data_IF_615058443775
#
_entry.id   IF_615058443775
#
_cell.length_a   1.000
_cell.length_b   1.000
_cell.length_c   1.000
_cell.angle_alpha   90.00
_cell.angle_beta   90.00
_cell.angle_gamma   90.00
#
_symmetry.space_group_name_H-M   'P 1'
#
loop_
_entity.id
_entity.type
_entity.pdbx_description
1 polymer ?
#
# COMPACT_ATOMS: atom_id res chain seq x y z
N UNK A 1 17.49 -18.74 -17.08
CA UNK A 1 16.31 -20.11 -16.77
C UNK A 1 16.43 -20.39 -15.70
N UNK A 2 15.25 -19.78 -14.45
CA UNK A 2 15.73 -20.48 -12.94
C UNK A 2 14.28 -20.26 -13.00
N UNK A 3 13.42 -21.63 -12.86
CA UNK A 3 12.04 -21.82 -12.17
C UNK A 3 11.67 -21.10 -11.52
N UNK A 4 10.61 -20.54 -11.39
CA UNK A 4 9.96 -20.01 -10.40
C UNK A 4 9.05 -21.02 -9.82
N UNK A 5 9.46 -22.05 -9.36
CA UNK A 5 8.45 -22.89 -8.56
C UNK A 5 7.91 -22.09 -7.47
N UNK A 6 6.89 -22.13 -7.26
CA UNK A 6 5.97 -21.35 -6.01
C UNK A 6 5.95 -22.46 -4.71
N UNK A 7 7.11 -22.34 -4.10
CA UNK A 7 7.01 -22.93 -2.57
C UNK A 7 5.93 -22.52 -1.70
N UNK A 8 4.56 -23.05 -1.91
CA UNK A 8 3.74 -22.78 -1.04
C UNK A 8 4.35 -23.53 -0.05
N UNK A 9 4.41 -22.92 1.01
CA UNK A 9 4.21 -23.34 2.77
C UNK A 9 3.33 -24.30 2.58
N UNK A 10 3.48 -25.43 3.70
CA UNK A 10 2.02 -26.37 3.66
C UNK A 10 1.31 -25.89 4.99
N UNK A 11 -0.02 -25.66 4.34
CA UNK A 11 -1.19 -24.85 5.54
C UNK A 11 -0.90 -26.08 6.50
N UNK A 12 -1.45 -26.12 8.04
CA UNK A 12 -1.19 -26.64 8.72
C UNK A 12 -2.74 -27.81 8.90
N UNK A 13 -2.66 -29.10 8.65
CA UNK A 13 -3.73 -30.15 8.82
C UNK A 13 -4.79 -30.20 9.44
N UNK A 14 -6.03 -29.46 9.21
CA UNK A 14 -7.22 -29.57 10.59
C UNK A 14 -7.18 -31.11 10.76
N UNK A 15 -7.01 -31.79 11.98
CA UNK A 15 -7.13 -32.82 12.05
C UNK A 15 -8.69 -32.86 12.57
N UNK A 16 -9.57 -33.31 12.39
CA UNK A 16 -11.58 -33.37 12.84
C UNK A 16 -11.42 -34.30 13.55
N UNK A 17 -11.28 -34.58 14.63
CA UNK A 17 -12.22 -36.14 14.98
C UNK A 17 -13.85 -36.44 15.07
N UNK A 18 -14.19 -37.16 14.28
CA UNK A 18 -15.51 -37.49 13.89
C UNK A 18 -15.99 -37.50 15.64
N UNK A 19 -17.26 -37.53 15.42
CA UNK A 19 -18.14 -37.68 16.71
C UNK A 19 -19.62 -38.19 16.20
N UNK A 20 -19.99 -39.25 16.24
CA UNK A 20 -21.30 -40.06 16.38
C UNK A 20 -21.97 -39.33 17.03
N UNK A 21 -23.32 -39.42 16.26
CA UNK A 21 -24.61 -38.80 16.81
C UNK A 21 -25.60 -39.93 17.94
N UNK A 22 -25.77 -39.59 18.91
CA UNK A 22 -26.86 -40.18 19.13
C UNK A 22 -27.89 -38.54 20.43
N UNK A 23 -28.98 -38.95 20.11
CA UNK A 23 -29.88 -38.45 20.76
C UNK A 23 -30.30 -38.32 22.56
N UNK A 24 -30.68 -37.03 22.74
CA UNK A 24 -31.98 -37.14 24.04
C UNK A 24 -31.43 -35.33 24.05
N UNK A 25 -33.26 -34.65 23.90
CA UNK A 25 -34.29 -33.69 24.10
C UNK A 25 -33.85 -33.67 25.34
N UNK A 26 -33.56 -32.61 26.40
CA UNK A 26 -34.27 -32.08 27.70
C UNK A 26 -34.18 -30.60 27.67
N UNK A 27 -35.66 -30.02 28.16
CA UNK A 27 -35.32 -28.79 28.32
C UNK A 27 -35.17 -28.22 29.70
N UNK A 28 -34.59 -27.43 29.74
CA UNK A 28 -34.70 -26.45 31.01
C UNK A 28 -34.97 -25.26 31.10
N UNK A 29 -35.76 -24.58 31.72
CA UNK A 29 -36.49 -23.38 31.85
C UNK A 29 -35.56 -23.17 33.06
N UNK A 30 -35.06 -21.48 33.34
CA UNK A 30 -34.49 -20.56 34.43
C UNK A 30 -35.67 -20.23 35.14
N UNK A 31 -34.73 -20.31 36.51
CA UNK A 31 -35.52 -19.75 37.51
C UNK A 31 -34.60 -18.58 38.44
N UNK A 32 -35.17 -17.46 37.99
CA UNK A 32 -34.75 -16.45 39.72
C UNK A 32 -34.91 -16.79 40.82
N UNK A 33 -34.09 -16.04 41.43
CA UNK A 33 -34.49 -15.72 42.97
C UNK A 33 -33.10 -14.58 43.62
N UNK A 34 -33.26 -13.70 44.58
CA UNK A 34 -33.22 -12.54 44.60
C UNK A 34 -32.64 -12.07 46.06
N UNK A 35 -32.16 -10.50 45.97
CA UNK A 35 -31.32 -9.39 46.92
C UNK A 35 -31.36 -10.17 47.99
N UNK A 36 -30.15 -9.61 48.36
CA UNK A 36 -30.04 -9.38 50.31
C UNK A 36 -28.91 -8.51 50.02
N UNK A 37 -29.92 -7.32 51.02
CA UNK A 37 -29.33 -6.24 51.40
C UNK A 37 -28.64 -5.92 52.53
N UNK A 38 -27.46 -5.16 52.76
CA UNK A 38 -26.93 -4.35 53.89
C UNK A 38 -26.02 -4.65 54.51
N UNK A 39 -25.12 -3.79 55.82
CA UNK A 39 -25.56 -2.05 55.61
C UNK A 39 -24.32 -1.33 55.49
N UNK A 40 -24.82 -0.32 55.48
CA UNK A 40 -23.56 1.36 55.71
C UNK A 40 -23.12 0.87 57.09
N UNK A 41 -21.92 1.12 56.47
CA UNK A 41 -20.90 2.35 58.16
C UNK A 41 -20.34 3.42 56.89
N UNK A 42 -20.08 4.66 57.96
CA UNK A 42 -20.05 5.85 58.04
C UNK A 42 -18.17 5.86 57.79
N UNK A 43 -17.92 6.69 57.16
CA UNK A 43 -16.72 7.93 58.17
C UNK A 43 -15.08 7.28 58.13
N UNK A 44 -14.53 8.59 57.06
CA UNK A 44 -13.22 8.31 57.14
C UNK A 44 -12.86 9.19 55.26
N UNK A 45 -12.43 10.62 55.58
CA UNK A 45 -11.69 11.56 54.77
C UNK A 45 -10.54 11.54 54.44
N UNK A 46 -9.80 10.68 53.56
CA UNK A 46 -8.51 10.83 53.51
C UNK A 46 -7.98 11.26 51.86
N UNK A 47 -7.74 12.56 51.81
CA UNK A 47 -6.67 13.28 50.98
C UNK A 47 -6.08 12.10 49.94
N UNK A 48 -6.16 11.99 49.22
CA UNK A 48 -4.98 11.09 48.54
C UNK A 48 -4.69 12.39 47.03
N UNK A 49 -3.58 12.82 47.14
CA UNK A 49 -2.25 13.47 46.32
C UNK A 49 -3.03 12.34 44.66
N UNK A 50 -3.60 12.59 43.80
CA UNK A 50 -3.47 12.03 42.82
C UNK A 50 -2.07 12.37 41.83
N UNK A 51 -1.28 11.06 41.98
CA UNK A 51 0.32 11.17 41.45
C UNK A 51 -0.49 10.78 39.84
N UNK A 52 -0.31 11.78 38.68
CA UNK A 52 -0.71 11.69 37.29
C UNK A 52 0.43 10.54 37.00
N UNK A 53 -0.06 9.00 37.03
CA UNK A 53 0.86 8.23 36.44
C UNK A 53 0.91 7.83 34.83
N UNK A 54 1.65 8.69 34.06
CA UNK A 54 1.83 8.84 32.79
C UNK A 54 1.91 7.50 32.24
N UNK A 55 1.22 6.44 32.04
CA UNK A 55 1.32 4.74 31.76
C UNK A 55 2.02 5.61 30.05
N UNK A 56 3.16 5.54 29.64
CA UNK A 56 4.08 5.32 29.28
C UNK A 56 3.39 3.92 28.53
N UNK A 57 2.39 3.59 27.60
CA UNK A 57 2.40 2.07 27.06
C UNK A 57 3.78 1.84 25.87
N UNK A 58 4.49 0.98 26.55
CA UNK A 58 5.59 0.36 25.80
C UNK A 58 4.48 -0.87 25.02
N UNK A 59 4.08 -0.32 23.72
CA UNK A 59 4.18 -1.52 22.45
C UNK A 59 4.67 -2.55 23.36
N UNK A 60 4.49 -3.54 23.33
CA UNK A 60 5.40 -5.12 23.56
C UNK A 60 5.39 -5.42 22.32
N UNK A 61 6.68 -5.82 22.20
CA UNK A 61 7.56 -5.92 20.88
C UNK A 61 6.62 -7.74 20.89
N UNK A 62 6.55 -7.39 19.58
CA UNK A 62 5.37 -8.71 19.32
C UNK A 62 6.57 -9.55 19.35
N UNK A 63 6.76 -10.64 19.76
CA UNK A 63 7.78 -12.04 19.92
C UNK A 63 7.47 -12.28 18.60
N UNK A 64 8.48 -12.27 17.55
CA UNK A 64 8.62 -13.29 16.43
C UNK A 64 8.63 -14.82 17.04
N UNK A 65 8.07 -15.37 15.80
CA UNK A 65 8.93 -17.20 15.83
C UNK A 65 10.53 -16.94 15.20
N UNK A 66 10.92 -18.20 15.50
CA UNK A 66 12.43 -18.47 14.95
C UNK A 66 12.27 -18.53 13.57
N UNK A 67 10.87 -18.88 12.98
CA UNK A 67 10.48 -19.10 11.57
C UNK A 67 10.16 -17.89 10.98
N UNK A 68 9.41 -17.30 11.40
CA UNK A 68 9.29 -15.45 11.11
C UNK A 68 10.54 -14.84 10.86
N UNK A 69 11.27 -14.91 11.66
CA UNK A 69 12.46 -14.40 11.89
C UNK A 69 13.49 -14.71 10.56
N UNK A 70 13.60 -16.13 10.21
CA UNK A 70 14.40 -16.91 9.76
C UNK A 70 13.76 -16.01 7.60
N UNK A 71 11.92 -16.45 8.12
CA UNK A 71 11.75 -15.60 6.69
C UNK A 71 12.01 -14.05 6.26
N UNK A 72 11.97 -13.62 7.26
CA UNK A 72 12.21 -11.79 7.23
C UNK A 72 13.95 -11.91 6.80
N UNK A 73 14.81 -12.66 7.37
CA UNK A 73 16.41 -12.57 6.85
C UNK A 73 16.47 -12.92 5.33
N UNK A 74 15.53 -14.01 4.94
CA UNK A 74 15.79 -14.65 3.36
C UNK A 74 14.93 -13.56 2.49
N UNK A 75 13.94 -12.78 3.31
CA UNK A 75 13.21 -11.86 2.59
C UNK A 75 13.87 -10.91 1.81
N UNK A 76 14.56 -10.03 3.74
CA UNK A 76 15.14 -9.10 3.21
C UNK A 76 16.56 -9.23 1.96
N UNK A 77 17.38 -10.29 2.48
CA UNK A 77 18.50 -10.70 1.26
C UNK A 77 17.82 -10.28 -0.14
N UNK A 78 16.69 -11.04 -0.59
CA UNK A 78 16.45 -11.20 -1.95
C UNK A 78 15.84 -9.77 -2.41
N UNK A 79 15.38 -9.22 -1.44
CA UNK A 79 14.48 -8.27 -1.83
C UNK A 79 15.03 -6.72 -1.83
N UNK A 80 16.44 -6.92 -0.94
CA UNK A 80 17.31 -5.43 -0.80
C UNK A 80 16.72 -5.16 0.30
N UNK A 81 15.67 -5.38 1.07
CA UNK A 81 15.37 -4.98 2.58
C UNK A 81 16.86 -4.70 3.28
N UNK A 82 15.85 -4.11 5.04
CA UNK A 82 17.19 -3.65 5.84
C UNK A 82 16.15 -4.32 7.13
N UNK A 83 16.67 -4.72 8.02
CA UNK A 83 15.75 -4.89 9.16
C UNK A 83 16.96 -5.12 10.08
N UNK A 84 17.38 -4.11 11.15
CA UNK A 84 18.47 -4.13 11.94
C UNK A 84 17.69 -4.10 13.19
N UNK A 85 18.31 -5.06 14.23
CA UNK A 85 18.10 -5.63 15.19
C UNK A 85 18.12 -4.00 16.37
N UNK A 86 19.16 -3.13 15.68
CA UNK A 86 19.35 -1.68 17.01
C UNK A 86 19.09 -1.14 15.70
N UNK A 87 18.00 -0.09 15.07
CA UNK A 87 17.69 0.81 14.08
C UNK A 87 17.88 1.47 14.26
N UNK A 88 18.64 2.27 15.60
CA UNK A 88 18.93 3.41 16.51
C UNK A 88 17.45 4.62 16.65
N UNK A 89 17.60 5.93 16.76
CA UNK A 89 16.32 6.35 17.46
C UNK A 89 15.01 6.87 16.02
N UNK A 90 14.18 6.89 16.13
CA UNK A 90 13.32 8.13 15.36
C UNK A 90 13.42 9.67 15.21
N UNK A 91 13.67 9.64 14.08
CA UNK A 91 14.17 10.64 13.54
C UNK A 91 13.22 12.13 14.24
N UNK A 92 14.05 12.51 14.93
CA UNK A 92 13.74 14.28 16.04
C UNK A 92 13.61 15.57 14.79
N UNK A 93 14.11 15.25 13.76
CA UNK A 93 14.68 16.42 13.38
C UNK A 93 13.07 16.37 11.99
N UNK A 94 12.60 15.93 12.17
CA UNK A 94 10.80 15.86 11.45
C UNK A 94 9.85 16.53 11.53
N UNK A 95 9.61 17.39 11.14
CA UNK A 95 7.84 18.18 11.61
C UNK A 95 6.47 17.39 11.02
N UNK A 96 5.54 16.60 11.70
CA UNK A 96 4.84 15.97 10.79
C UNK A 96 3.60 16.96 10.35
N UNK A 97 3.80 18.31 10.23
CA UNK A 97 2.82 18.69 9.93
C UNK A 97 3.08 18.56 7.97
N UNK A 98 1.74 18.90 7.47
CA UNK A 98 1.48 19.24 6.06
C UNK A 98 1.67 20.03 5.40
N UNK A 99 2.49 20.90 6.22
CA UNK A 99 3.12 22.18 5.18
C UNK A 99 4.01 21.65 3.96
N UNK A 100 4.11 22.34 2.83
CA UNK A 100 4.93 21.75 1.98
C UNK A 100 6.62 21.38 2.15
N UNK A 101 7.04 22.79 3.15
CA UNK A 101 8.10 22.74 3.76
C UNK A 101 8.79 21.30 4.36
N UNK A 102 7.85 21.06 5.43
CA UNK A 102 7.95 20.17 6.48
C UNK A 102 7.81 18.42 5.54
N UNK A 103 6.91 18.50 4.60
CA UNK A 103 6.62 17.12 3.58
C UNK A 103 7.72 16.92 2.96
N UNK A 104 8.64 17.98 2.07
CA UNK A 104 9.26 17.85 1.65
C UNK A 104 10.39 17.73 2.08
N UNK A 105 10.99 17.85 3.48
CA UNK A 105 12.17 17.50 4.58
C UNK A 105 11.99 16.05 4.77
N UNK A 106 11.17 15.66 4.82
CA UNK A 106 10.95 14.24 5.46
C UNK A 106 10.74 13.58 3.85
N UNK A 107 10.60 13.89 2.65
CA UNK A 107 10.52 13.11 1.63
C UNK A 107 11.84 13.40 1.21
N UNK A 108 12.87 14.57 1.64
CA UNK A 108 14.39 14.29 0.89
C UNK A 108 15.21 13.69 1.49
N UNK A 109 14.57 13.49 3.03
CA UNK A 109 15.49 12.33 4.28
C UNK A 109 15.37 11.31 4.23
N UNK A 110 14.59 10.84 3.36
CA UNK A 110 14.00 8.96 3.09
C UNK A 110 14.50 8.91 2.01
N UNK A 111 13.95 9.73 0.79
CA UNK A 111 14.52 9.34 -0.55
C UNK A 111 16.38 9.65 -0.91
N UNK A 112 17.03 10.31 -0.07
CA UNK A 112 18.40 10.61 -0.11
C UNK A 112 19.21 9.13 0.79
N UNK A 113 19.01 8.97 1.74
CA UNK A 113 19.01 7.52 2.52
C UNK A 113 19.05 6.00 1.31
N UNK A 114 17.65 6.44 0.71
CA UNK A 114 17.77 4.72 0.20
C UNK A 114 17.89 4.79 -1.33
N UNK A 115 18.13 6.02 -1.99
CA UNK A 115 19.21 6.71 -3.17
C UNK A 115 20.56 5.96 -2.91
N UNK A 116 21.06 6.59 -1.91
CA UNK A 116 22.41 6.25 -1.55
C UNK A 116 22.77 4.67 -1.09
N UNK A 117 21.69 4.29 -0.75
CA UNK A 117 22.45 2.76 -0.58
C UNK A 117 21.86 1.80 -1.44
N UNK A 118 20.68 2.42 -2.69
CA UNK A 118 20.39 1.32 -3.67
C UNK A 118 20.80 1.54 -5.06
N UNK A 119 21.38 2.91 -5.48
CA UNK A 119 21.52 3.09 -6.95
C UNK A 119 22.51 2.20 -7.33
N UNK A 120 23.71 1.80 -6.84
CA UNK A 120 25.05 0.49 -7.41
C UNK A 120 23.92 -0.81 -7.57
N UNK A 121 22.65 -1.15 -7.00
CA UNK A 121 21.78 -2.45 -7.27
C UNK A 121 20.60 -2.83 -8.11
N UNK A 122 20.65 -1.42 -8.75
CA UNK A 122 19.30 -1.47 -9.56
C UNK A 122 18.67 -2.50 -10.46
N UNK A 123 17.65 -2.96 -9.96
CA UNK A 123 16.94 -4.50 -10.55
C UNK A 123 15.66 -3.82 -11.75
N UNK A 124 14.86 -4.60 -12.33
CA UNK A 124 14.21 -4.26 -12.63
C UNK A 124 12.75 -5.10 -12.60
N UNK A 125 13.04 -5.97 -11.19
CA UNK A 125 11.62 -6.68 -9.80
C UNK A 125 10.62 -5.43 -9.36
N UNK A 126 9.35 -6.37 -9.35
CA UNK A 126 8.79 -5.31 -9.19
C UNK A 126 8.90 -4.72 -7.74
N UNK A 127 9.35 -4.90 -6.79
CA UNK A 127 9.84 -4.19 -5.33
C UNK A 127 10.50 -2.71 -5.64
N UNK A 128 11.51 -2.99 -6.90
CA UNK A 128 11.82 -1.74 -7.43
C UNK A 128 11.77 -1.05 -8.41
N UNK A 129 10.91 -1.30 -8.92
CA UNK A 129 9.65 -0.70 -9.96
C UNK A 129 8.90 0.52 -8.96
N UNK A 130 8.14 0.08 -8.16
CA UNK A 130 7.81 1.27 -7.24
C UNK A 130 8.64 2.04 -6.52
N UNK A 131 10.02 1.76 -6.25
CA UNK A 131 10.59 2.40 -5.78
C UNK A 131 11.22 3.71 -6.51
N UNK A 132 11.40 3.36 -8.45
CA UNK A 132 11.47 4.19 -8.69
C UNK A 132 10.42 5.58 -9.27
N UNK A 133 9.03 4.99 -9.75
CA UNK A 133 8.24 5.69 -9.21
C UNK A 133 8.45 6.84 -8.25
N UNK A 134 8.43 6.42 -7.22
CA UNK A 134 8.59 7.03 -5.59
C UNK A 134 10.11 8.09 -6.17
N UNK A 135 11.00 7.59 -6.77
CA UNK A 135 11.67 8.57 -7.15
C UNK A 135 11.52 9.83 -8.16
N UNK A 136 10.68 9.70 -9.49
CA UNK A 136 10.10 10.14 -10.40
C UNK A 136 9.50 11.30 -9.61
N UNK A 137 8.34 10.85 -8.65
CA UNK A 137 7.73 11.41 -7.42
C UNK A 137 8.39 12.54 -6.76
N UNK A 138 10.15 12.21 -6.23
CA UNK A 138 10.43 12.64 -5.65
C UNK A 138 11.50 14.02 -6.31
N UNK A 139 11.53 13.34 -7.81
CA UNK A 139 12.65 14.92 -8.44
C UNK A 139 11.43 15.66 -8.62
N UNK A 140 10.41 15.37 -8.78
CA UNK A 140 9.71 16.32 -9.49
C UNK A 140 8.88 17.37 -8.15
N UNK A 141 8.46 16.55 -7.05
CA UNK A 141 8.08 17.53 -6.05
C UNK A 141 9.23 18.26 -5.37
N UNK A 142 10.54 17.83 -5.28
CA UNK A 142 11.58 18.33 -4.88
C UNK A 142 12.40 19.11 -5.60
N UNK A 143 12.11 19.22 -6.82
CA UNK A 143 12.84 20.13 -7.91
C UNK A 143 13.94 20.04 -8.35
N UNK A 144 14.35 18.49 -7.58
CA UNK A 144 16.11 17.92 -7.57
C UNK A 144 15.93 16.69 -8.78
N UNK A 145 17.21 16.93 -9.71
CA UNK A 145 17.09 16.26 -10.88
C UNK A 145 17.82 14.51 -10.52
N UNK A 146 18.29 14.54 -9.33
CA UNK A 146 19.58 13.47 -8.78
C UNK A 146 18.67 12.45 -9.05
N UNK A 147 17.95 12.42 -8.35
CA UNK A 147 16.76 11.15 -8.65
C UNK A 147 16.48 10.33 -9.85
N UNK A 148 15.65 11.44 -10.90
CA UNK A 148 15.16 11.00 -11.95
C UNK A 148 16.68 11.21 -13.29
N UNK A 149 18.00 11.53 -12.42
CA UNK A 149 19.13 11.32 -13.53
C UNK A 149 19.13 9.23 -13.08
N UNK A 150 19.15 9.26 -11.93
CA UNK A 150 19.49 7.74 -11.19
C UNK A 150 18.19 7.07 -12.21
N UNK A 151 17.11 7.87 -12.52
CA UNK A 151 16.41 6.76 -12.81
C UNK A 151 16.75 6.51 -14.53
N UNK A 152 17.49 7.38 -15.26
CA UNK A 152 17.96 7.68 -16.74
C UNK A 152 18.65 6.24 -16.32
N UNK A 153 19.98 6.93 -15.78
CA UNK A 153 21.13 5.72 -15.94
C UNK A 153 20.76 4.51 -15.73
N UNK A 154 19.76 3.93 -14.35
CA UNK A 154 18.92 2.92 -14.59
C UNK A 154 18.27 2.43 -16.32
N UNK A 155 17.56 3.17 -16.20
CA UNK A 155 16.80 2.79 -17.63
C UNK A 155 17.30 2.29 -19.10
N UNK A 156 18.81 3.82 -19.38
CA UNK A 156 19.85 2.98 -20.14
C UNK A 156 20.85 1.77 -19.51
N UNK A 157 20.83 1.70 -18.32
CA UNK A 157 21.16 0.18 -18.05
C UNK A 157 21.24 -0.88 -18.38
N UNK A 158 19.52 -1.31 -18.21
CA UNK A 158 18.23 -1.88 -19.14
C UNK A 158 18.28 -1.66 -20.42
N UNK A 159 18.57 -1.05 -21.16
CA UNK A 159 18.27 -0.35 -22.07
C UNK A 159 16.79 -0.48 -22.47
N UNK A 160 15.81 -0.39 -21.55
CA UNK A 160 14.75 0.23 -21.56
C UNK A 160 14.19 -0.61 -21.47
N UNK A 161 14.19 -2.14 -21.43
CA UNK A 161 13.77 -3.42 -21.99
C UNK A 161 12.80 -3.76 -20.38
N UNK A 162 11.75 -3.77 -20.54
CA UNK A 162 10.82 -4.40 -19.41
C UNK A 162 11.62 -5.83 -18.84
N UNK A 163 11.20 -6.70 -17.69
CA UNK A 163 11.89 -7.94 -17.29
C UNK A 163 12.00 -9.08 -17.91
N UNK A 164 10.31 -9.16 -18.65
CA UNK A 164 10.43 -10.28 -18.99
C UNK A 164 10.16 -10.05 -21.14
N UNK A 165 9.85 -11.06 -21.90
CA UNK A 165 9.50 -10.75 -23.31
C UNK A 165 8.18 -11.53 -23.62
N UNK A 166 7.42 -11.92 -22.45
CA UNK A 166 5.97 -11.97 -22.03
C UNK A 166 5.44 -11.68 -20.72
N UNK A 167 5.37 -9.91 -20.48
CA UNK A 167 5.86 -9.74 -19.14
C UNK A 167 3.83 -9.95 -18.34
N UNK A 168 4.58 -10.24 -17.16
CA UNK A 168 2.78 -10.66 -16.39
C UNK A 168 2.90 -9.02 -15.55
N UNK A 169 1.78 -8.32 -15.02
CA UNK A 169 1.70 -7.31 -14.13
C UNK A 169 3.03 -6.68 -13.39
N UNK A 170 3.98 -7.93 -12.59
CA UNK A 170 4.91 -7.19 -12.22
C UNK A 170 6.47 -7.00 -12.99
N UNK A 171 5.91 -7.92 -14.00
CA UNK A 171 7.15 -7.57 -14.98
C UNK A 171 7.09 -6.20 -16.03
N UNK A 172 6.03 -5.84 -15.99
CA UNK A 172 5.92 -4.73 -16.53
C UNK A 172 5.54 -3.12 -15.79
N UNK A 173 5.83 -3.38 -14.94
CA UNK A 173 5.77 -2.69 -13.70
C UNK A 173 7.08 -1.29 -13.68
N UNK A 174 8.05 -1.63 -14.44
CA UNK A 174 9.28 -0.87 -14.27
C UNK A 174 8.48 0.18 -15.33
N UNK A 175 8.08 -0.37 -16.62
CA UNK A 175 7.37 0.68 -17.84
C UNK A 175 7.31 2.07 -17.41
N UNK A 176 6.25 1.91 -16.08
CA UNK A 176 5.63 3.49 -15.23
C UNK A 176 6.76 4.17 -15.07
N UNK A 177 7.86 3.36 -14.95
CA UNK A 177 9.23 4.70 -14.91
C UNK A 177 9.89 5.02 -16.49
N UNK A 178 9.65 4.23 -17.42
CA UNK A 178 10.32 4.30 -18.49
C UNK A 178 9.32 5.41 -19.42
N UNK A 179 8.41 5.26 -19.23
CA UNK A 179 6.99 6.09 -19.90
C UNK A 179 6.89 7.09 -19.32
N UNK A 180 7.34 7.37 -18.02
CA UNK A 180 7.04 8.85 -17.52
C UNK A 180 8.63 9.65 -18.00
N UNK A 181 9.32 8.84 -18.01
CA UNK A 181 10.83 9.66 -18.60
C UNK A 181 10.65 9.85 -20.06
N UNK A 182 9.74 8.98 -21.04
CA UNK A 182 9.70 9.51 -22.18
C UNK A 182 8.65 10.53 -22.18
N UNK A 183 8.05 10.57 -21.15
CA UNK A 183 6.75 11.95 -21.35
C UNK A 183 7.23 13.18 -21.10
N UNK A 184 8.39 13.17 -20.22
CA UNK A 184 9.30 14.48 -20.05
C UNK A 184 9.84 14.99 -21.40
N UNK A 185 11.02 13.50 -22.06
CA UNK A 185 11.50 13.79 -23.08
C UNK A 185 11.18 13.13 -24.13
N UNK A 186 10.39 13.24 -25.27
CA UNK A 186 9.65 12.16 -26.37
C UNK A 186 10.80 11.83 -27.21
N UNK A 187 11.88 11.07 -26.88
CA UNK A 187 13.19 10.18 -27.66
C UNK A 187 12.14 8.84 -27.21
N UNK A 188 12.07 8.53 -28.79
CA UNK A 188 11.13 6.98 -28.57
C UNK A 188 11.64 5.94 -28.63
N UNK A 189 13.05 5.84 -27.95
CA UNK A 189 13.55 4.23 -27.32
C UNK A 189 13.53 4.23 -25.96
N UNK A 190 13.12 5.30 -25.38
CA UNK A 190 12.32 4.95 -24.00
C UNK A 190 10.90 4.05 -23.48
N UNK A 191 9.90 4.91 -24.89
CA UNK A 191 9.15 3.67 -25.36
C UNK A 191 9.02 3.11 -25.79
N UNK A 192 10.25 2.53 -27.00
CA UNK A 192 9.79 1.24 -28.00
C UNK A 192 9.62 -0.44 -27.04
N UNK A 193 10.86 -0.15 -26.05
CA UNK A 193 10.42 -1.51 -25.60
C UNK A 193 9.12 -2.17 -25.32
N UNK A 194 8.71 -1.02 -24.29
CA UNK A 194 7.67 -1.52 -23.77
C UNK A 194 6.57 -1.12 -24.45
N UNK A 195 5.97 -0.72 -25.90
CA UNK A 195 5.43 -0.96 -26.32
C UNK A 195 5.25 -2.05 -27.23
N UNK A 196 5.92 -2.74 -27.44
CA UNK A 196 6.43 -3.46 -28.35
C UNK A 196 5.76 -5.09 -27.28
N UNK A 197 6.07 -4.62 -26.19
CA UNK A 197 5.86 -5.94 -25.10
C UNK A 197 4.38 -5.51 -25.00
N UNK A 198 3.30 -4.58 -24.92
CA UNK A 198 1.94 -4.10 -24.76
C UNK A 198 1.52 -4.61 -26.22
N UNK A 199 2.26 -3.99 -26.91
CA UNK A 199 1.35 -4.66 -28.61
C UNK A 199 1.44 -6.25 -28.84
N UNK A 200 2.33 -7.15 -28.16
CA UNK A 200 2.15 -8.65 -28.14
C UNK A 200 1.20 -8.97 -27.33
N UNK A 201 1.07 -8.45 -26.44
CA UNK A 201 0.20 -8.82 -25.53
C UNK A 201 -1.14 -8.43 -25.91
N UNK A 202 -1.22 -7.17 -26.54
CA UNK A 202 -2.09 -7.25 -27.70
C UNK A 202 -2.60 -8.49 -28.81
N UNK A 203 -1.72 -8.52 -29.32
CA UNK A 203 -1.33 -9.91 -29.88
C UNK A 203 -2.16 -11.57 -29.46
N UNK A 204 -2.59 -11.44 -28.28
CA UNK A 204 -2.71 -12.60 -27.52
C UNK A 204 -1.27 -13.12 -27.00
N UNK A 205 -0.12 -12.73 -26.61
CA UNK A 205 1.04 -13.34 -26.00
C UNK A 205 0.50 -13.19 -24.76
N UNK A 206 0.84 -14.13 -23.78
CA UNK A 206 0.49 -14.49 -22.20
C UNK A 206 1.46 -14.98 -21.59
N UNK A 207 1.67 -14.08 -20.33
CA UNK A 207 2.77 -15.09 -19.17
C UNK A 207 1.91 -16.17 -18.49
N UNK A 208 2.39 -16.78 -18.07
CA UNK A 208 2.27 -17.80 -17.70
C UNK A 208 1.26 -17.45 -16.33
N UNK A 209 0.38 -18.00 -16.08
CA UNK A 209 -0.78 -18.21 -14.84
C UNK A 209 -0.16 -19.39 -14.02
N UNK A 210 -0.54 -19.81 -12.79
CA UNK A 210 -0.48 -20.29 -11.85
C UNK A 210 -1.69 -21.25 -11.83
N UNK A 211 -1.59 -22.62 -11.91
CA UNK A 211 -2.84 -23.47 -12.08
C UNK A 211 -4.08 -23.26 -11.24
N UNK A 212 -3.46 -22.96 -10.10
CA UNK A 212 -4.31 -22.72 -8.73
C UNK A 212 -5.01 -21.78 -8.67
N UNK A 213 -5.00 -20.30 -10.21
CA UNK A 213 -5.09 -19.19 -10.07
C UNK A 213 -6.61 -18.51 -10.83
N UNK A 214 -6.85 -17.74 -11.22
CA UNK A 214 -7.68 -17.64 -12.25
C UNK A 214 -6.82 -17.07 -13.51
N UNK A 215 -7.34 -17.97 -14.25
CA UNK A 215 -7.03 -17.94 -15.73
C UNK A 215 -6.85 -16.80 -16.40
N UNK A 216 -6.60 -15.32 -15.93
CA UNK A 216 -6.87 -13.93 -16.28
C UNK A 216 -5.52 -13.44 -16.67
N UNK A 217 -5.40 -12.70 -16.90
CA UNK A 217 -4.13 -11.53 -16.87
C UNK A 217 -3.41 -10.83 -15.90
N UNK A 218 -4.82 -10.38 -15.36
CA UNK A 218 -4.62 -9.70 -13.70
C UNK A 218 -5.16 -10.42 -12.43
N UNK A 219 -4.47 -11.62 -12.23
CA UNK A 219 -5.51 -13.00 -11.33
C UNK A 219 -4.93 -12.50 -9.82
N UNK A 220 -4.20 -11.10 -9.79
CA UNK A 220 -4.58 -10.89 -8.18
C UNK A 220 -4.47 -9.24 -8.21
N UNK A 221 -4.76 -8.72 -6.57
CA UNK A 221 -5.26 -7.49 -6.32
C UNK A 221 -3.90 -6.15 -6.65
N UNK A 222 -2.61 -6.77 -6.49
CA UNK A 222 -1.38 -5.96 -6.69
C UNK A 222 -1.07 -5.51 -7.78
N UNK A 223 -1.48 -6.84 -8.79
CA UNK A 223 -1.61 -6.05 -10.76
C UNK A 223 -2.16 -4.83 -10.83
N UNK A 224 -3.23 -4.88 -10.66
CA UNK A 224 -4.21 -3.56 -10.59
C UNK A 224 -3.18 -1.89 -10.11
N UNK A 225 -1.82 -2.22 -9.63
CA UNK A 225 -0.86 -1.27 -9.61
C UNK A 225 0.14 -1.09 -10.72
N UNK A 226 0.82 -2.63 -10.50
CA UNK A 226 1.74 -2.84 -11.02
C UNK A 226 1.20 -2.45 -12.73
N UNK A 227 0.55 -3.22 -13.74
CA UNK A 227 0.28 -3.25 -15.42
C UNK A 227 -0.70 -1.88 -15.43
N UNK A 228 -1.90 -1.51 -14.90
CA UNK A 228 -3.00 -0.94 -15.67
C UNK A 228 -2.27 1.08 -15.75
N UNK A 229 -1.25 1.44 -15.00
CA UNK A 229 -0.61 3.01 -15.21
C UNK A 229 0.26 2.44 -16.39
N UNK A 230 0.96 1.16 -16.71
CA UNK A 230 2.14 1.37 -17.57
C UNK A 230 0.93 1.90 -18.80
N UNK A 231 -0.51 0.99 -19.37
CA UNK A 231 -0.87 1.08 -20.22
C UNK A 231 -1.50 2.85 -20.30
N UNK A 232 -2.02 3.34 -19.20
CA UNK A 232 -2.33 4.56 -19.05
C UNK A 232 -1.21 5.43 -19.65
N UNK A 233 -0.18 5.53 -19.09
CA UNK A 233 1.01 6.36 -19.74
C UNK A 233 1.34 5.85 -21.24
N UNK A 234 1.53 4.47 -21.40
CA UNK A 234 1.24 4.42 -23.22
C UNK A 234 -0.05 5.06 -23.82
N UNK A 235 -1.42 5.24 -23.72
CA UNK A 235 -2.02 5.91 -23.75
C UNK A 235 -1.82 7.30 -23.76
N UNK A 236 -1.60 7.86 -22.66
CA UNK A 236 -0.54 9.10 -22.73
C UNK A 236 0.48 9.48 -24.00
N UNK A 237 1.29 8.40 -24.33
CA UNK A 237 2.27 8.49 -25.11
C UNK A 237 1.90 8.43 -26.20
N UNK A 238 0.82 7.61 -26.92
CA UNK A 238 -0.03 7.50 -28.55
C UNK A 238 -0.62 8.06 -28.50
N UNK A 239 -1.92 7.82 -27.51
CA UNK A 239 -3.14 8.57 -27.96
C UNK A 239 -4.13 7.74 -28.42
N UNK A 240 -3.53 6.09 -28.77
CA UNK A 240 -4.02 4.94 -29.25
C UNK A 240 -5.29 4.52 -27.89
N UNK A 241 -6.16 4.43 -28.67
CA UNK A 241 -7.32 4.03 -27.81
C UNK A 241 -6.96 2.37 -27.25
N UNK A 242 -6.61 1.94 -28.23
CA UNK A 242 -6.41 -0.24 -27.84
C UNK A 242 -5.85 0.10 -26.35
N UNK A 243 -4.80 0.54 -26.00
CA UNK A 243 -4.30 0.88 -24.22
C UNK A 243 -5.06 0.96 -23.51
N UNK A 244 -6.35 1.73 -23.82
CA UNK A 244 -7.15 2.23 -22.34
C UNK A 244 -8.28 1.23 -22.43
N UNK A 245 -8.50 0.45 -23.55
CA UNK A 245 -9.40 -0.43 -23.83
C UNK A 245 -8.92 -1.96 -23.19
N UNK A 246 -7.66 -2.68 -23.71
CA UNK A 246 -7.54 -3.78 -22.85
C UNK A 246 -7.41 -3.14 -21.32
N UNK A 247 -6.66 -2.33 -21.07
CA UNK A 247 -6.67 -1.95 -19.15
C UNK A 247 -8.18 -1.65 -18.53
N UNK A 248 -9.16 -1.20 -19.76
CA UNK A 248 -10.88 -1.14 -18.90
C UNK A 248 -11.11 -3.12 -18.89
N UNK A 249 -10.70 -3.64 -19.61
CA UNK A 249 -11.45 -4.69 -20.06
C UNK A 249 -10.90 -5.68 -18.84
N UNK A 250 -9.39 -5.93 -18.61
CA UNK A 250 -8.61 -6.41 -17.63
C UNK A 250 -9.00 -6.06 -15.99
N UNK A 251 -8.98 -4.33 -15.62
CA UNK A 251 -9.29 -3.91 -14.67
C UNK A 251 -10.50 -4.65 -14.15
N UNK A 252 -11.67 -4.46 -14.83
CA UNK A 252 -12.88 -5.13 -14.07
C UNK A 252 -12.99 -6.29 -14.53
N UNK A 253 -12.20 -7.27 -15.20
CA UNK A 253 -12.25 -8.43 -15.08
C UNK A 253 -11.96 -9.12 -13.66
N UNK A 254 -10.64 -8.58 -13.20
CA UNK A 254 -10.24 -8.52 -11.81
C UNK A 254 -11.17 -8.20 -10.78
N UNK A 255 -11.95 -6.59 -11.18
CA UNK A 255 -12.43 -6.31 -9.99
C UNK A 255 -13.84 -7.58 -9.81
N UNK A 256 -14.41 -7.81 -10.51
CA UNK A 256 -15.01 -9.08 -10.80
C UNK A 256 -15.56 -9.76 -9.96
N UNK A 257 -14.09 -10.50 -9.86
CA UNK A 257 -13.35 -11.75 -9.21
C UNK A 257 -13.21 -11.59 -7.90
N UNK A 258 -12.33 -10.37 -7.71
CA UNK A 258 -11.85 -9.82 -6.30
C UNK A 258 -12.37 -8.80 -5.50
N UNK A 259 -13.09 -8.14 -5.92
CA UNK A 259 -13.84 -6.83 -5.17
C UNK A 259 -14.85 -7.27 -4.54
N UNK A 260 -15.06 -7.59 -2.57
CA UNK A 260 -16.30 -7.09 -2.33
C UNK A 260 -17.10 -6.24 -1.55
N UNK A 261 -18.15 -6.51 -3.25
CA UNK A 261 -19.03 -5.18 -2.72
C UNK A 261 -19.90 -5.08 -1.63
N UNK A 262 -19.66 -5.70 -0.50
CA UNK A 262 -20.39 -5.16 0.27
C UNK A 262 -19.32 -4.58 1.32
N UNK A 263 -18.25 -5.19 1.09
CA UNK A 263 -17.01 -4.37 2.22
C UNK A 263 -16.65 -3.16 1.51
N UNK A 264 -16.61 -3.23 0.31
CA UNK A 264 -15.64 -2.19 -0.50
C UNK A 264 -14.17 -2.37 -0.50
N UNK A 265 -13.53 -3.81 -0.49
CA UNK A 265 -12.22 -4.22 -0.18
C UNK A 265 -11.72 -5.25 -0.87
N UNK A 266 -11.08 -5.39 -1.43
CA UNK A 266 -10.08 -6.48 -2.46
C UNK A 266 -9.89 -7.78 -2.02
N UNK A 267 -9.90 -8.91 -1.91
CA UNK A 267 -9.07 -10.10 -1.68
C UNK A 267 -7.92 -10.07 -2.39
N UNK A 268 -6.54 -10.54 -1.83
CA UNK A 268 -5.67 -10.55 -2.93
C UNK A 268 -5.70 -11.33 -4.15
N UNK A 269 -6.11 -12.51 -3.66
CA UNK A 269 -6.63 -13.92 -5.19
C UNK A 269 -7.55 -14.40 -4.71
N UNK A 270 -7.95 -15.52 -5.77
CA UNK A 270 -9.02 -16.34 -5.50
C UNK A 270 -8.95 -17.62 -5.02
N UNK A 271 -7.41 -17.98 -4.10
CA UNK A 271 -7.01 -18.53 -2.99
C UNK A 271 -7.78 -17.73 -1.46
N UNK A 272 -7.81 -16.73 -1.53
CA UNK A 272 -8.37 -15.81 -0.14
C UNK A 272 -10.21 -15.40 -0.12
N UNK A 273 -10.65 -16.25 -1.35
CA UNK A 273 -12.15 -15.66 -1.48
C UNK A 273 -12.94 -16.22 -0.03
N UNK A 274 -12.23 -17.42 0.57
CA UNK A 274 -12.93 -17.67 1.50
C UNK A 274 -11.94 -17.79 2.74
N UNK A 275 -10.81 -17.72 2.78
CA UNK A 275 -9.95 -17.80 4.39
C UNK A 275 -10.23 -16.35 4.66
N UNK A 276 -9.43 -17.09 6.18
CA UNK A 276 -10.23 -16.21 7.36
C UNK A 276 -9.58 -16.05 8.32
N UNK A 277 -9.15 -14.79 8.64
CA UNK A 277 -8.26 -14.22 9.61
C UNK A 277 -8.78 -15.28 11.11
N UNK A 278 -7.67 -15.32 12.33
CA UNK A 278 -7.94 -15.95 13.11
C UNK A 278 -8.63 -15.52 13.87
N UNK A 279 -9.41 -14.46 14.07
CA UNK A 279 -11.01 -13.71 14.65
C UNK A 279 -11.90 -14.46 13.57
N UNK A 280 -12.03 -15.33 12.41
CA UNK A 280 -12.66 -15.79 11.65
C UNK A 280 -13.14 -14.62 10.73
N UNK A 281 -12.65 -13.47 10.52
CA UNK A 281 -13.32 -12.35 9.59
C UNK A 281 -12.44 -12.91 8.28
N UNK A 282 -12.81 -12.21 7.09
CA UNK A 282 -12.57 -12.77 6.10
C UNK A 282 -10.81 -11.80 6.07
N UNK A 283 -10.09 -12.36 5.26
CA UNK A 283 -8.70 -11.88 4.94
C UNK A 283 -8.92 -10.30 3.74
N UNK A 284 -8.63 -9.62 4.52
CA UNK A 284 -7.87 -8.38 3.92
C UNK A 284 -7.29 -7.51 3.97
N UNK A 285 -5.61 -7.69 3.05
CA UNK A 285 -4.58 -7.58 3.46
C UNK A 285 -4.76 -5.72 3.12
N UNK A 286 -3.93 -4.72 3.85
CA UNK A 286 -3.83 -3.55 3.87
C UNK A 286 -2.94 -3.17 2.94
N UNK A 287 -2.30 -3.76 2.43
CA UNK A 287 -1.27 -3.55 1.31
C UNK A 287 -1.39 -3.96 0.13
N UNK A 288 -2.27 -4.96 0.10
CA UNK A 288 -3.30 -5.59 -1.22
C UNK A 288 -4.15 -4.01 -1.73
N UNK A 289 -4.95 -4.08 -0.76
CA UNK A 289 -5.94 -2.85 -0.96
C UNK A 289 -5.29 -1.65 -1.37
N UNK A 290 -4.11 -1.11 -0.41
CA UNK A 290 -3.02 -0.25 -0.87
C UNK A 290 -2.92 -0.10 -2.05
N UNK A 291 -2.57 -1.12 -2.88
CA UNK A 291 -1.97 -0.94 -4.04
C UNK A 291 -3.13 -1.19 -5.12
N UNK A 292 -4.22 -1.41 -5.03
CA UNK A 292 -5.51 -1.29 -5.90
C UNK A 292 -6.20 0.29 -5.61
N UNK A 293 -6.01 0.84 -4.89
CA UNK A 293 -6.08 2.28 -4.42
C UNK A 293 -5.24 3.23 -5.38
N UNK A 294 -4.06 3.08 -5.22
CA UNK A 294 -2.69 3.61 -5.59
C UNK A 294 -3.32 3.46 -7.47
N UNK A 295 -3.11 2.27 -7.66
CA UNK A 295 -3.10 1.82 -8.96
C UNK A 295 -4.46 3.03 -10.03
N UNK A 296 -5.93 3.29 -8.89
CA UNK A 296 -6.63 3.67 -9.55
C UNK A 296 -5.92 5.12 -9.88
N UNK A 297 -5.16 5.33 -8.73
CA UNK A 297 -5.13 6.98 -8.89
C UNK A 297 -4.43 7.13 -10.06
N UNK A 298 -3.37 6.56 -9.79
CA UNK A 298 -2.06 6.48 -11.02
C UNK A 298 -2.63 6.21 -12.76
N UNK A 299 -3.79 5.83 -12.72
CA UNK A 299 -4.63 4.89 -13.79
C UNK A 299 -5.44 6.10 -14.04
N UNK A 300 -6.11 7.32 -13.61
CA UNK A 300 -6.93 8.54 -13.43
C UNK A 300 -5.95 9.54 -14.18
N UNK A 301 -4.69 9.66 -14.17
CA UNK A 301 -3.92 10.96 -13.97
C UNK A 301 -3.91 10.99 -15.74
N UNK A 302 -3.97 10.26 -16.29
CA UNK A 302 -3.53 9.94 -17.73
C UNK A 302 -5.36 9.26 -18.58
N UNK A 303 -6.21 9.07 -17.80
CA UNK A 303 -7.61 8.66 -18.40
C UNK A 303 -7.99 9.69 -18.98
N UNK A 304 -8.56 9.97 -19.93
CA UNK A 304 -9.46 11.34 -20.19
C UNK A 304 -10.48 11.77 -19.34
N UNK A 305 -11.17 12.54 -19.05
CA UNK A 305 -11.90 12.86 -17.95
C UNK A 305 -13.25 12.51 -18.97
N UNK A 306 -13.71 12.58 -20.17
CA UNK A 306 -14.73 12.20 -21.11
C UNK A 306 -14.50 10.34 -21.14
N UNK A 307 -13.70 9.59 -20.72
CA UNK A 307 -13.25 8.43 -21.26
C UNK A 307 -14.74 7.43 -20.52
N UNK A 308 -15.22 7.08 -20.95
CA UNK A 308 -16.86 6.26 -20.78
C UNK A 308 -16.93 5.48 -19.18
N UNK A 309 -15.56 4.90 -19.23
CA UNK A 309 -15.86 4.08 -17.98
C UNK A 309 -14.87 4.92 -16.59
N UNK A 310 -14.30 6.20 -16.97
CA UNK A 310 -14.00 6.96 -15.71
C UNK A 310 -14.32 7.09 -14.67
N UNK A 311 -15.84 7.66 -14.59
CA UNK A 311 -16.51 7.47 -13.53
C UNK A 311 -16.82 6.00 -13.00
N UNK A 312 -16.77 4.96 -13.18
CA UNK A 312 -16.54 3.45 -12.39
C UNK A 312 -15.66 3.90 -11.49
N UNK A 313 -14.18 3.70 -12.34
CA UNK A 313 -12.82 4.33 -11.48
C UNK A 313 -12.87 4.85 -10.20
N UNK A 314 -13.51 5.93 -10.52
CA UNK A 314 -13.97 7.01 -9.13
C UNK A 314 -14.83 6.36 -8.08
N UNK A 315 -15.68 5.95 -8.72
CA UNK A 315 -16.91 5.56 -7.70
C UNK A 315 -15.87 4.69 -7.04
N UNK A 316 -15.21 3.52 -7.54
CA UNK A 316 -14.61 2.13 -6.53
C UNK A 316 -13.77 3.02 -5.45
N UNK A 317 -12.84 4.00 -6.11
CA UNK A 317 -11.55 4.76 -5.30
C UNK A 317 -12.90 5.28 -4.66
N UNK A 318 -13.88 5.85 -4.25
CA UNK A 318 -14.81 6.78 -3.00
C UNK A 318 -15.20 5.97 -2.13
N UNK A 319 -15.61 4.03 -2.78
CA UNK A 319 -16.37 3.29 -1.90
C UNK A 319 -14.70 2.79 -1.01
N UNK A 320 -13.92 2.19 -1.51
CA UNK A 320 -13.27 1.77 -1.02
C UNK A 320 -12.38 2.84 -0.08
N UNK A 321 -12.22 3.80 -0.24
CA UNK A 321 -11.58 5.28 -0.02
C UNK A 321 -12.66 5.49 1.82
N UNK A 322 -13.38 5.13 1.31
CA UNK A 322 -15.19 4.96 3.05
C UNK A 322 -14.51 3.83 3.47
N UNK A 323 -14.44 2.70 3.08
CA UNK A 323 -14.21 1.83 3.83
C UNK A 323 -12.78 1.51 4.61
N UNK A 324 -11.69 2.22 3.84
CA UNK A 324 -10.15 1.85 4.66
C UNK A 324 -10.70 3.34 5.84
N UNK A 325 -11.05 4.14 5.27
CA UNK A 325 -10.79 5.24 6.46
C UNK A 325 -12.00 4.76 7.79
N UNK A 326 -12.94 4.07 7.74
CA UNK A 326 -13.47 3.30 8.93
C UNK A 326 -12.52 2.83 9.68
N UNK A 327 -11.55 2.16 8.95
CA UNK A 327 -10.48 1.00 9.55
C UNK A 327 -9.18 1.40 10.05
N UNK A 328 -9.10 2.90 10.09
CA UNK A 328 -8.22 4.11 10.32
C UNK A 328 -7.61 4.01 12.01
N UNK A 329 -6.36 3.29 12.04
CA UNK A 329 -5.98 3.25 13.91
C UNK A 329 -6.00 4.43 14.04
N UNK A 330 -6.57 4.50 15.17
CA UNK A 330 -6.80 6.30 16.22
C UNK A 330 -5.72 6.40 16.59
N UNK A 331 -4.86 5.69 16.81
CA UNK A 331 -3.69 6.38 17.63
C UNK A 331 -2.38 6.08 17.24
N UNK A 332 -1.97 5.68 16.20
CA UNK A 332 -1.00 5.84 14.83
C UNK A 332 -1.16 6.78 14.01
N UNK A 333 -2.49 6.24 13.17
CA UNK A 333 -3.11 7.30 11.60
C UNK A 333 -2.73 6.29 10.77
N UNK A 334 -2.48 5.16 11.05
CA UNK A 334 -2.36 3.91 10.25
C UNK A 334 -2.94 3.11 9.92
N UNK A 335 -2.78 2.09 8.78
CA UNK A 335 -3.42 0.88 9.41
C UNK A 335 -2.65 -0.09 9.14
N UNK A 336 -3.30 -1.55 10.03
CA UNK A 336 -2.26 -2.53 10.21
C UNK A 336 -2.20 -3.06 9.44
N UNK A 337 -1.33 -4.06 9.28
CA UNK A 337 -1.10 -5.43 7.90
C UNK A 337 -2.58 -5.89 7.83
N UNK A 338 -3.24 -6.67 8.21
CA UNK A 338 -4.62 -6.90 8.21
C UNK A 338 -5.60 -5.72 8.29
N UNK A 339 -6.49 -5.78 8.09
CA UNK A 339 -7.70 -4.53 7.53
C UNK A 339 -8.97 -4.92 9.01
N UNK A 340 -8.77 -6.18 9.18
CA UNK A 340 -10.37 -6.73 9.95
C UNK A 340 -9.27 -7.21 11.26
N UNK A 341 -8.29 -7.74 11.41
CA UNK A 341 -7.36 -7.89 12.74
C UNK A 341 -6.19 -7.39 13.05
N UNK A 342 -6.19 -6.39 13.54
CA UNK A 342 -4.89 -5.27 14.52
C UNK A 342 -5.21 -5.96 15.52
N UNK A 343 -5.74 -6.97 16.21
CA UNK A 343 -5.61 -7.57 17.35
C UNK A 343 -4.29 -8.87 17.25
N UNK A 344 -4.04 -9.49 16.15
CA UNK A 344 -3.20 -10.57 15.70
C UNK A 344 -2.11 -9.48 15.09
N UNK A 345 -2.45 -8.40 14.34
CA UNK A 345 -1.37 -7.93 13.48
C UNK A 345 -1.26 -5.84 14.78
N UNK A 346 -0.29 -6.20 15.56
CA UNK A 346 -0.81 -4.77 16.01
C UNK A 346 0.19 -3.94 16.00
N UNK A 347 1.14 -3.76 14.91
CA UNK A 347 2.46 -3.11 14.12
C UNK A 347 1.26 -2.02 13.07
N UNK A 348 1.44 -1.09 13.32
CA UNK A 348 1.05 0.28 12.03
C UNK A 348 1.82 -0.36 10.92
N UNK A 349 1.40 -0.99 9.67
CA UNK A 349 1.88 -0.91 8.58
C UNK A 349 2.04 -0.06 7.64
N UNK A 350 3.56 0.40 7.34
CA UNK A 350 3.82 1.74 6.90
C UNK A 350 3.43 1.55 5.09
N UNK A 351 3.71 0.61 4.69
CA UNK A 351 3.77 0.26 2.85
C UNK A 351 2.50 0.49 2.59
N UNK A 352 1.54 0.00 3.07
CA UNK A 352 -0.22 0.07 2.84
C UNK A 352 -0.58 0.94 3.26
N UNK A 353 -0.16 1.86 4.63
CA UNK A 353 -0.36 3.26 4.80
C UNK A 353 -0.03 4.09 3.72
N UNK A 354 1.03 3.93 3.25
CA UNK A 354 1.51 4.82 2.42
C UNK A 354 0.62 5.00 1.13
N UNK A 355 0.59 3.58 0.60
CA UNK A 355 -0.21 3.70 -0.46
C UNK A 355 -1.99 4.28 -0.98
N UNK A 356 -2.40 4.00 0.66
CA UNK A 356 -4.16 4.62 0.88
C UNK A 356 -3.69 5.97 0.90
N UNK A 357 -2.64 6.77 1.51
CA UNK A 357 -2.30 8.11 1.71
C UNK A 357 -2.25 8.38 0.57
N UNK A 358 -1.59 8.30 -0.43
CA UNK A 358 -1.22 8.73 -1.53
C UNK A 358 -2.21 8.32 -2.58
N UNK A 359 -3.38 7.32 -2.37
CA UNK A 359 -4.92 7.51 -3.08
C UNK A 359 -5.78 8.38 -2.91
N UNK A 360 -5.64 9.13 -1.23
CA UNK A 360 -6.56 9.51 -0.23
C UNK A 360 -5.65 11.22 -0.82
N UNK A 361 -4.92 11.78 -0.78
CA UNK A 361 -4.62 12.82 -1.15
C UNK A 361 -4.60 13.09 -2.81
N UNK A 362 -4.29 12.25 -3.01
CA UNK A 362 -4.16 12.27 -4.98
C UNK A 362 -6.12 12.47 -5.36
N UNK A 363 -6.95 12.20 -4.67
CA UNK A 363 -8.34 11.85 -4.65
C UNK A 363 -8.75 13.21 -4.15
N UNK A 364 -8.33 13.71 -2.89
CA UNK A 364 -8.56 15.18 -2.99
C UNK A 364 -8.18 16.25 -4.04
N UNK A 365 -6.68 16.10 -4.73
CA UNK A 365 -6.05 17.40 -5.49
C UNK A 365 -6.81 17.33 -6.27
N UNK A 366 -7.51 16.05 -6.87
CA UNK A 366 -8.14 16.01 -7.92
C UNK A 366 -9.76 16.07 -7.40
N UNK A 367 -10.10 16.27 -7.04
CA UNK A 367 -11.89 17.11 -6.83
C UNK A 367 -12.65 15.36 -6.72
N UNK A 368 -11.56 14.14 -6.98
CA UNK A 368 -12.80 12.81 -6.70
C UNK A 368 -12.78 12.61 -5.49
N UNK A 369 -12.47 13.30 -4.41
CA UNK A 369 -12.89 13.24 -2.74
C UNK A 369 -13.32 14.56 -2.33
N UNK A 370 -14.06 14.40 -1.28
CA UNK A 370 -14.22 15.44 -0.18
C UNK A 370 -13.29 16.33 0.51
N UNK A 371 -12.84 17.05 -0.03
CA UNK A 371 -11.06 17.64 0.49
C UNK A 371 -12.15 17.82 2.41
N UNK A 372 -12.96 18.47 2.92
CA UNK A 372 -13.30 18.62 4.33
C UNK A 372 -13.60 17.29 5.47
N UNK A 373 -13.89 16.55 4.06
CA UNK A 373 -14.00 14.86 4.97
C UNK A 373 -12.66 14.29 5.18
N UNK A 374 -11.86 14.45 3.90
CA UNK A 374 -10.70 13.57 3.57
C UNK A 374 -9.09 14.01 4.16
N UNK A 375 -9.17 15.47 4.03
CA UNK A 375 -7.51 16.05 4.70
C UNK A 375 -7.49 15.91 6.41
N UNK A 376 -8.37 15.75 7.06
CA UNK A 376 -8.07 15.21 8.50
C UNK A 376 -7.60 14.28 8.75
N UNK A 377 -8.18 13.00 7.69
CA UNK A 377 -7.08 11.45 7.54
C UNK A 377 -6.22 11.77 6.96
N UNK A 378 -5.63 12.41 5.72
CA UNK A 378 -4.53 12.48 5.25
C UNK A 378 -3.67 12.91 6.67
N UNK A 379 -4.17 13.83 6.97
CA UNK A 379 -3.17 14.64 7.66
C UNK A 379 -3.20 13.65 9.31
N UNK A 380 -3.73 12.61 9.67
CA UNK A 380 -3.76 11.82 10.34
C UNK A 380 -2.59 10.52 10.33
N UNK A 381 -2.48 9.91 8.99
CA UNK A 381 -2.00 9.08 8.13
C UNK A 381 -0.47 9.81 8.18
N UNK A 382 -0.30 10.85 7.43
CA UNK A 382 1.14 11.37 7.41
C UNK A 382 1.99 11.45 8.51
N UNK A 383 1.35 12.26 9.49
CA UNK A 383 2.01 11.89 11.23
C UNK A 383 2.25 10.75 11.35
N UNK A 384 1.68 9.72 11.09
CA UNK A 384 2.07 8.40 11.36
C UNK A 384 3.08 8.00 10.45
N UNK A 385 2.92 8.40 9.16
CA UNK A 385 3.93 8.11 8.34
C UNK A 385 5.66 8.31 8.85
N UNK A 386 5.18 9.96 8.55
CA UNK A 386 7.09 10.85 9.83
C UNK A 386 7.26 9.87 10.79
N UNK A 387 6.20 9.70 12.00
CA UNK A 387 6.60 8.81 12.81
C UNK A 387 7.69 7.50 12.75
N UNK A 388 7.31 6.86 11.60
CA UNK A 388 8.14 5.65 11.04
C UNK A 388 9.19 5.93 10.19
N UNK A 389 9.70 7.38 10.29
CA UNK A 389 11.17 7.32 9.90
C UNK A 389 12.49 7.99 10.97
N UNK A 390 13.59 6.98 10.46
CA UNK A 390 14.71 6.68 11.63
C UNK A 390 15.44 8.17 11.05
N UNK A 391 16.31 8.23 12.41
CA UNK A 391 17.27 9.90 12.20
C UNK A 391 18.66 9.23 10.91
N UNK A 392 18.53 8.35 10.76
CA UNK A 392 19.35 8.16 9.32
C UNK A 392 18.83 8.02 8.20
N UNK A 393 17.71 8.09 8.05
CA UNK A 393 16.57 8.19 7.06
C UNK A 393 15.96 6.82 6.61
N UNK A 394 16.01 5.98 7.13
CA UNK A 394 15.45 4.68 7.10
C UNK A 394 13.94 4.57 7.22
N UNK A 395 12.98 4.29 6.42
CA UNK A 395 11.77 4.47 6.49
C UNK A 395 11.61 2.84 7.06
N UNK A 396 10.73 2.71 8.30
CA UNK A 396 10.27 0.93 9.00
C UNK A 396 9.26 0.83 9.07
N UNK A 397 8.66 -0.08 9.29
CA UNK A 397 7.58 -0.48 10.19
C UNK A 397 6.95 -1.33 8.33
N UNK A 398 7.76 -1.48 7.78
CA UNK A 398 7.39 -2.00 5.84
C UNK A 398 7.60 -3.99 6.07
N UNK A 399 6.09 -4.28 6.27
CA UNK A 399 6.20 -5.76 6.19
C UNK A 399 6.94 -6.04 5.14
N UNK A 400 7.98 -7.59 5.09
CA UNK A 400 7.98 -7.89 4.28
C UNK A 400 7.05 -8.22 2.66
N UNK A 401 7.87 -9.04 1.75
CA UNK A 401 7.25 -9.29 0.38
C UNK A 401 5.91 -10.55 0.84
N UNK A 402 4.93 -10.62 0.33
CA UNK A 402 3.86 -12.21 0.76
C UNK A 402 2.69 -11.53 0.21
N UNK A 403 1.88 -12.58 0.18
CA UNK A 403 0.88 -12.20 -0.25
C UNK A 403 -0.28 -12.23 0.39
N UNK A 404 -0.26 -12.33 1.89
CA UNK A 404 -1.07 -11.90 3.17
C UNK A 404 -0.51 -10.88 3.68
N UNK A 405 -1.60 -10.55 5.30
CA UNK A 405 -0.93 -9.97 6.11
C UNK A 405 0.07 -10.65 7.10
N UNK A 406 1.34 -10.13 7.34
CA UNK A 406 2.43 -11.17 8.49
C UNK A 406 2.71 -10.02 9.41
N UNK A 407 3.68 -10.73 10.14
CA UNK A 407 4.29 -10.09 10.99
C UNK A 407 6.06 -9.72 10.70
N UNK A 408 6.13 -8.20 11.27
CA UNK A 408 7.45 -7.92 10.51
C UNK A 408 7.98 -7.09 11.96
N UNK A 409 9.54 -7.04 11.54
CA UNK A 409 10.35 -5.72 12.45
C UNK A 409 9.41 -3.90 12.42
N UNK A 410 9.63 -3.39 13.42
CA UNK A 410 9.25 -2.23 13.57
C UNK A 410 10.63 -1.29 12.55
N UNK A 411 11.86 -1.73 12.47
CA UNK A 411 12.55 -1.27 11.87
C UNK A 411 13.00 -1.90 9.89
N UNK A 412 12.03 -2.59 9.97
CA UNK A 412 11.79 -3.02 8.59
C UNK A 412 11.79 -2.39 7.22
N UNK A 413 12.49 -2.37 6.43
CA UNK A 413 12.64 -1.59 5.43
C UNK A 413 12.72 -1.98 4.05
N UNK A 414 11.79 -2.02 3.43
CA UNK A 414 11.66 -2.46 1.78
C UNK A 414 11.28 -1.37 0.44
N UNK A 415 11.85 -1.38 -0.62
CA UNK A 415 12.33 -0.43 -1.71
C UNK A 415 10.74 -0.04 -2.21
N UNK A 416 9.86 -1.03 -2.13
CA UNK A 416 8.23 -0.44 -2.35
C UNK A 416 7.77 0.18 -1.53
N UNK A 417 7.96 -0.03 -0.78
CA UNK A 417 7.33 0.88 0.56
C UNK A 417 8.02 2.12 0.66
N UNK A 418 9.03 2.39 0.64
CA UNK A 418 9.91 3.92 0.43
C UNK A 418 8.65 4.12 -0.87
N UNK A 419 9.13 3.73 -1.73
CA UNK A 419 8.46 4.39 -3.01
C UNK A 419 6.82 4.65 -2.98
N UNK A 420 6.12 3.75 -2.79
CA UNK A 420 4.69 4.41 -1.52
C UNK A 420 4.88 5.55 -0.82
N UNK A 421 6.15 5.31 0.30
CA UNK A 421 5.86 6.85 0.77
C UNK A 421 6.23 7.94 0.08
N UNK A 422 7.45 8.36 -0.80
CA UNK A 422 7.43 8.77 -1.62
C UNK A 422 6.26 9.25 -2.67
N UNK A 423 5.77 9.11 -3.55
CA UNK A 423 4.37 8.54 -3.62
C UNK A 423 3.43 9.32 -3.00
N UNK A 424 3.33 9.06 -1.44
CA UNK A 424 2.52 9.83 -0.56
C UNK A 424 2.31 11.20 -0.36
N UNK A 425 4.16 11.49 -0.41
CA UNK A 425 4.88 12.45 -0.33
C UNK A 425 4.46 13.75 -1.00
N UNK A 426 5.04 13.16 -2.45
CA UNK A 426 4.30 14.06 -3.42
C UNK A 426 2.46 14.90 -3.25
N UNK A 427 1.63 13.91 -2.89
CA UNK A 427 0.25 14.38 -3.27
C UNK A 427 0.02 15.31 -1.49
N UNK A 428 0.54 14.90 -0.44
CA UNK A 428 0.61 15.55 0.43
C UNK A 428 1.05 17.06 0.23
N UNK A 429 1.88 17.17 -0.34
CA UNK A 429 2.84 18.61 -0.61
C UNK A 429 2.15 19.13 -1.05
N UNK A 430 1.03 18.86 -1.89
CA UNK A 430 0.06 19.60 -2.97
C UNK A 430 -1.34 20.32 -2.18
N UNK A 431 -1.71 19.51 -1.02
CA UNK A 431 -2.95 19.62 -0.45
C UNK A 431 -2.89 20.95 -0.27
N UNK A 432 -2.07 21.30 0.61
CA UNK A 432 -2.02 23.05 1.20
C UNK A 432 -1.89 23.87 -0.03
N UNK A 433 -1.13 23.64 -1.19
CA UNK A 433 -1.01 24.87 -2.06
C UNK A 433 -2.26 25.07 -3.17
N UNK A 434 -3.29 24.30 -3.34
CA UNK A 434 -4.95 24.18 -3.60
C UNK A 434 -5.62 25.26 -2.70
N UNK A 435 -5.29 24.91 -1.32
CA UNK A 435 -6.06 26.32 -0.10
C UNK A 435 -5.77 27.64 -0.44
N UNK A 436 -4.01 27.94 -0.70
CA UNK A 436 -3.83 29.28 -0.62
C UNK A 436 -4.26 29.63 -2.13
N UNK A 437 -4.32 29.24 -3.03
CA UNK A 437 -4.72 29.68 -4.33
C UNK A 437 -5.94 29.84 -4.50
N UNK A 438 -6.91 29.40 -3.46
CA UNK A 438 -8.59 30.31 -3.19
C UNK A 438 -8.47 30.99 -1.93
N UNK A 439 -7.72 31.51 -1.34
CA UNK A 439 -7.70 32.61 -0.70
C UNK A 439 -6.94 33.92 -1.01
N UNK A 440 -5.79 33.97 -2.36
CA UNK A 440 -5.45 34.55 -2.54
C UNK A 440 -6.85 35.77 -3.76
N UNK A 441 -7.71 34.90 -4.56
CA UNK A 441 -8.78 35.34 -5.07
C UNK A 441 -9.62 36.22 -5.05
N UNK A 442 -10.58 35.28 -3.12
CA UNK A 442 -11.51 36.23 -2.22
C UNK A 442 -10.59 37.64 -1.87
N UNK A 443 -9.71 38.19 -1.64
CA UNK A 443 -9.55 39.27 -1.28
C UNK A 443 -9.05 40.71 -2.36
N UNK A 444 -9.87 40.28 -3.91
CA UNK A 444 -10.09 40.99 -4.74
C UNK A 444 -11.16 41.37 -5.18
N UNK A 445 -12.53 41.40 -4.35
CA UNK A 445 -13.53 42.06 -4.68
C UNK A 445 -13.82 42.85 -3.65
#
# INVERSE_FOLDING_TARGET
MQDYSSDVLPHPRSSTPGIERDGAMTRFSPRFSPAVRGPRSRGGMALLLGGVLLATGHLTAQSLTPEETANIEKDTSRHFGDAPQDPGPRASDLSTAKDPGAVKAAMRKVADWQLARSQPFFDRIWTWSVLYSGFMAASSTLHDPRYSDAMEEMSEKFQWQLRSEHPNADDQSVGQTYLELYLQKRDPERKAATQAALDGLLAGASAAVPKNQAQIPWWWCDALFMAPPVWSHMYAATHDAKYLSYLDEHWWETSKLLYDAQRHLYFRDITFLHATESNGRPVFWSRGNGWVMAGIARTLEDMPANYPSRGKYETQLREMTAAVTALQDAQSGLWHASLLDSADYPLPETSGSALMTFALAWGVNHGVLDRGVYTPVIAKAWRGLVGQVYADGRLGGIQQTGPAPAHYLPSSSYTYGVGAFLLASSEVAQLSQHSAAKHSHGRGQ
#
